data_IF_898185721668
#
_entry.id   IF_898185721668
#
_cell.length_a   1.000
_cell.length_b   1.000
_cell.length_c   1.000
_cell.angle_alpha   90.00
_cell.angle_beta   90.00
_cell.angle_gamma   90.00
#
_symmetry.space_group_name_H-M   'P 1'
#
loop_
_entity.id
_entity.type
_entity.pdbx_description
1 polymer ?
#
# COMPACT_ATOMS: atom_id res chain seq x y z
N UNK A 1 -3.63 -9.06 30.44
CA UNK A 1 -4.24 -9.59 29.57
C UNK A 1 -4.33 -8.34 28.85
N UNK A 2 -4.05 -8.03 27.66
CA UNK A 2 -4.92 -7.14 26.68
C UNK A 2 -5.85 -7.75 26.16
N UNK A 3 -7.13 -7.75 25.79
CA UNK A 3 -7.76 -8.23 25.02
C UNK A 3 -7.82 -8.10 23.84
N UNK A 4 -7.28 -8.73 22.78
CA UNK A 4 -7.13 -9.12 21.45
C UNK A 4 -8.50 -8.96 20.88
N UNK A 5 -8.89 -7.75 20.19
CA UNK A 5 -10.18 -7.63 19.72
C UNK A 5 -10.34 -8.04 18.38
N UNK A 6 -11.59 -8.89 18.42
CA UNK A 6 -11.30 -9.72 17.25
C UNK A 6 -11.65 -9.49 16.06
N UNK A 7 -10.70 -9.61 15.06
CA UNK A 7 -10.48 -8.69 14.24
C UNK A 7 -10.55 -9.45 12.88
N UNK A 8 -11.53 -10.67 12.97
CA UNK A 8 -11.86 -11.40 11.38
C UNK A 8 -12.74 -10.36 11.09
N UNK A 9 -12.21 -10.35 9.32
CA UNK A 9 -13.09 -9.48 8.31
C UNK A 9 -14.26 -10.51 8.59
N UNK A 10 -15.40 -9.35 8.63
CA UNK A 10 -16.89 -9.88 8.54
C UNK A 10 -17.74 -9.88 7.09
N UNK A 11 -16.62 -9.98 6.15
CA UNK A 11 -17.12 -10.60 5.11
C UNK A 11 -15.97 -9.87 3.61
N UNK A 12 -16.01 -10.19 2.67
CA UNK A 12 -15.02 -9.91 1.46
C UNK A 12 -14.82 -8.24 1.82
N UNK A 13 -15.77 -7.64 1.47
CA UNK A 13 -16.02 -6.48 1.31
C UNK A 13 -15.87 -5.80 2.69
N UNK A 14 -15.49 -6.02 4.29
CA UNK A 14 -14.92 -5.78 5.15
C UNK A 14 -13.34 -5.68 5.29
N UNK A 15 -12.85 -7.13 4.67
CA UNK A 15 -11.50 -7.31 3.86
C UNK A 15 -11.07 -6.25 3.19
N UNK A 16 -11.23 -5.70 2.18
CA UNK A 16 -11.13 -5.21 0.99
C UNK A 16 -11.18 -3.75 1.64
N UNK A 17 -12.10 -3.07 2.12
CA UNK A 17 -12.08 -1.84 2.88
C UNK A 17 -11.33 -1.56 3.81
N UNK A 18 -10.80 -2.62 4.77
CA UNK A 18 -9.76 -2.59 5.88
C UNK A 18 -8.96 -2.32 4.80
N UNK A 19 -7.95 -3.06 4.33
CA UNK A 19 -6.83 -3.31 3.40
C UNK A 19 -6.33 -1.82 3.00
N UNK A 20 -7.77 -1.33 1.72
CA UNK A 20 -7.41 -0.15 0.98
C UNK A 20 -7.02 1.27 2.17
N UNK A 21 -7.79 1.02 3.13
CA UNK A 21 -6.96 2.02 4.37
C UNK A 21 -5.97 1.95 4.82
N UNK A 22 -5.30 0.63 4.91
CA UNK A 22 -3.78 0.29 5.23
C UNK A 22 -2.90 0.96 4.26
N UNK A 23 -3.22 0.31 3.23
CA UNK A 23 -2.76 0.70 1.74
C UNK A 23 -2.69 2.47 1.47
N UNK A 24 -3.59 3.15 1.54
CA UNK A 24 -3.51 4.66 1.24
C UNK A 24 -2.42 5.50 2.43
N UNK A 25 -2.06 4.63 3.53
CA UNK A 25 -0.81 4.93 3.87
C UNK A 25 0.26 5.39 3.36
N UNK A 26 0.62 4.08 2.05
CA UNK A 26 1.97 4.38 1.66
C UNK A 26 1.94 5.54 0.21
N UNK A 27 0.48 6.42 0.40
CA UNK A 27 0.66 7.88 -0.21
C UNK A 27 1.95 8.57 0.46
N UNK A 28 2.53 8.71 1.78
CA UNK A 28 3.49 9.09 2.50
C UNK A 28 4.62 8.56 1.83
N UNK A 29 4.82 7.49 1.36
CA UNK A 29 6.53 7.21 0.77
C UNK A 29 6.32 8.37 -0.82
N UNK A 30 5.03 8.04 -1.12
CA UNK A 30 5.12 8.82 -2.46
C UNK A 30 5.74 10.31 -2.35
N UNK A 31 5.14 10.88 -0.94
CA UNK A 31 5.45 11.99 -0.58
C UNK A 31 6.84 12.50 -0.55
N UNK A 32 7.53 11.71 0.39
CA UNK A 32 8.64 11.56 1.06
C UNK A 32 9.81 11.81 -0.11
N UNK A 33 9.83 10.75 -1.12
CA UNK A 33 10.48 10.92 -2.09
C UNK A 33 10.29 11.32 -3.41
N UNK A 34 8.78 12.00 -3.53
CA UNK A 34 8.36 12.33 -4.64
C UNK A 34 8.32 11.76 -6.19
N UNK A 35 8.01 10.27 -6.37
CA UNK A 35 7.81 9.65 -7.07
C UNK A 35 6.61 8.66 -6.98
N UNK A 36 6.56 7.68 -8.51
CA UNK A 36 4.97 6.75 -7.89
C UNK A 36 5.89 5.74 -7.01
N UNK A 37 4.08 5.44 -6.38
CA UNK A 37 4.42 4.05 -5.59
C UNK A 37 3.39 3.36 -6.28
N UNK A 38 3.97 2.03 -6.67
CA UNK A 38 2.91 1.14 -6.84
C UNK A 38 2.65 0.11 -5.88
N UNK A 39 1.86 -0.22 -4.99
CA UNK A 39 1.26 -1.36 -4.04
C UNK A 39 0.81 -2.55 -5.34
N UNK A 40 1.14 -3.44 -4.89
CA UNK A 40 0.70 -4.60 -5.39
C UNK A 40 0.21 -5.94 -4.59
N UNK A 41 -0.69 -6.61 -4.60
CA UNK A 41 -1.10 -7.91 -3.33
C UNK A 41 -1.37 -8.77 -3.99
N UNK A 42 -1.28 -9.98 -3.50
CA UNK A 42 -1.94 -11.26 -3.83
C UNK A 42 -3.32 -11.05 -3.94
N UNK A 43 -4.52 -11.87 -4.26
CA UNK A 43 -5.62 -12.11 -4.12
C UNK A 43 -6.43 -13.58 -4.16
N UNK A 44 -7.15 -13.64 -2.99
CA UNK A 44 -8.09 -15.07 -3.01
C UNK A 44 -7.01 -15.52 -2.12
N UNK A 45 -7.20 -16.94 -2.16
CA UNK A 45 -6.91 -18.28 -1.21
C UNK A 45 -5.32 -18.49 -1.76
N UNK A 46 -4.12 -18.43 -0.99
CA UNK A 46 -2.68 -18.72 -1.61
C UNK A 46 -2.26 -20.06 -1.15
N UNK A 47 -3.08 -20.36 0.01
CA UNK A 47 -2.94 -22.17 0.41
C UNK A 47 -3.64 -22.63 1.86
N UNK A 48 -2.71 -23.21 2.72
CA UNK A 48 -3.65 -23.92 4.03
C UNK A 48 -2.10 -24.19 4.70
N UNK A 49 -1.47 -23.41 5.43
CA UNK A 49 -0.48 -23.92 6.50
C UNK A 49 -0.75 -24.96 7.64
N UNK A 50 -0.31 -26.01 7.80
CA UNK A 50 -1.09 -27.45 8.74
C UNK A 50 -0.54 -26.20 10.14
N UNK A 51 0.41 -25.20 10.45
CA UNK A 51 1.16 -25.07 11.60
C UNK A 51 -0.49 -23.67 12.23
N UNK A 52 -1.38 -24.01 11.63
CA UNK A 52 -2.66 -22.73 12.14
C UNK A 52 -3.71 -23.70 11.03
N UNK A 53 -5.22 -23.66 12.50
CA UNK A 53 -6.34 -23.87 12.39
C UNK A 53 -6.84 -23.19 10.51
N UNK A 54 -7.32 -24.69 9.78
CA UNK A 54 -7.71 -23.80 8.36
C UNK A 54 -9.01 -22.74 8.55
N UNK A 55 -9.63 -22.59 9.49
CA UNK A 55 -10.08 -20.79 9.81
C UNK A 55 -9.62 -20.05 10.62
N UNK A 56 -8.46 -20.46 10.53
CA UNK A 56 -7.54 -19.50 11.24
C UNK A 56 -6.98 -17.90 10.31
N UNK A 57 -7.00 -17.25 11.16
CA UNK A 57 -6.94 -15.73 10.74
C UNK A 57 -6.18 -15.32 9.92
N UNK A 58 -4.45 -16.40 10.46
CA UNK A 58 -3.71 -15.69 9.27
C UNK A 58 -3.12 -16.97 8.52
N UNK A 59 -3.95 -17.62 8.07
CA UNK A 59 -3.98 -18.35 7.07
C UNK A 59 -3.90 -17.70 5.78
N UNK A 60 -2.93 -18.04 5.21
CA UNK A 60 -2.69 -17.06 3.25
C UNK A 60 -3.90 -16.60 2.61
N UNK A 61 -4.64 -16.00 2.85
CA UNK A 61 -5.96 -15.63 2.45
C UNK A 61 -5.63 -13.81 1.96
N UNK A 62 -5.49 -13.47 0.64
CA UNK A 62 -5.09 -11.96 0.59
C UNK A 62 -6.11 -11.21 0.12
N UNK A 63 -6.37 -10.57 0.46
CA UNK A 63 -7.49 -9.63 0.03
C UNK A 63 -7.50 -8.83 -1.28
N UNK A 64 -6.25 -8.53 -1.86
CA UNK A 64 -5.87 -8.17 -2.72
C UNK A 64 -5.67 -5.98 -2.75
N UNK A 65 -5.88 -5.49 -3.26
CA UNK A 65 -5.48 -3.74 -3.55
C UNK A 65 -4.34 -3.80 -3.69
N UNK A 66 -4.22 -3.19 -5.43
CA UNK A 66 -3.41 -2.97 -6.05
C UNK A 66 -3.71 -1.18 -5.81
N UNK A 67 -2.65 -0.55 -5.54
CA UNK A 67 -3.05 1.32 -5.93
C UNK A 67 -1.53 1.81 -6.67
N UNK A 68 -2.31 2.61 -7.35
CA UNK A 68 -1.03 3.81 -8.25
C UNK A 68 -1.36 4.82 -7.28
N UNK A 69 -0.07 5.71 -6.68
CA UNK A 69 0.44 7.18 -6.18
C UNK A 69 1.31 7.79 -7.30
N UNK A 70 0.86 9.18 -7.43
CA UNK A 70 1.43 10.15 -7.80
C UNK A 70 2.73 10.59 -6.98
N UNK A 71 3.67 11.37 -7.66
CA UNK A 71 4.35 11.80 -6.44
C UNK A 71 4.37 12.76 -5.33
N UNK A 72 2.88 13.87 -5.68
CA UNK A 72 2.14 14.58 -4.71
C UNK A 72 1.32 13.92 -3.95
N UNK A 73 1.45 12.50 -3.68
CA UNK A 73 0.73 12.03 -2.85
C UNK A 73 -0.87 11.18 -3.33
N UNK A 74 -1.09 11.85 -4.21
CA UNK A 74 -2.82 11.71 -5.28
C UNK A 74 -2.54 10.06 -5.49
N UNK A 75 -4.05 9.45 -5.02
CA UNK A 75 -4.31 8.18 -5.63
C UNK A 75 -4.79 8.53 -7.08
N UNK A 76 -4.07 7.84 -7.56
CA UNK A 76 -4.15 7.62 -9.15
C UNK A 76 -5.42 7.00 -9.33
N UNK A 77 -5.05 5.53 -9.35
CA UNK A 77 -5.59 4.79 -9.49
C UNK A 77 -5.53 3.71 -8.29
N UNK A 78 -7.20 2.60 -7.44
CA UNK A 78 -6.70 1.74 -7.20
C UNK A 78 -8.25 0.57 -7.31
N UNK A 79 -7.76 -0.64 -7.46
CA UNK A 79 -8.99 -2.06 -7.16
C UNK A 79 -10.21 -1.62 -6.43
N UNK A 80 -11.06 -2.11 -7.18
CA UNK A 80 -12.31 -2.02 -6.12
C UNK A 80 -12.87 -2.22 -4.67
N UNK A 81 -13.46 -2.17 -3.86
CA UNK A 81 -12.88 -2.10 -2.27
C UNK A 81 -14.26 -2.95 -2.05
N UNK A 82 -15.31 -3.82 -2.52
CA UNK A 82 -15.97 -4.91 -2.37
C UNK A 82 -15.91 -6.07 -2.39
N UNK A 83 -15.33 -7.04 -3.48
CA UNK A 83 -14.68 -8.17 -3.64
C UNK A 83 -13.46 -8.57 -3.38
N UNK A 84 -13.38 -10.12 -3.62
CA UNK A 84 -12.14 -10.31 -3.35
C UNK A 84 -12.22 -11.00 -4.97
N UNK A 85 -11.03 -10.58 -5.83
CA UNK A 85 -11.26 -11.27 -7.58
C UNK A 85 -9.78 -10.62 -8.02
N UNK A 86 -9.14 -11.32 -8.79
CA UNK A 86 -8.25 -10.77 -10.00
C UNK A 86 -8.86 -9.72 -10.65
N UNK A 87 -7.43 -8.60 -10.89
CA UNK A 87 -8.03 -6.80 -10.72
C UNK A 87 -6.84 -7.03 -11.57
N UNK A 88 -6.64 -5.83 -12.74
CA UNK A 88 -5.55 -4.69 -13.44
C UNK A 88 -5.76 -3.92 -13.14
N UNK A 89 -5.03 -2.81 -12.79
CA UNK A 89 -4.94 -1.35 -13.49
C UNK A 89 -4.11 -1.18 -14.17
N UNK A 90 -5.05 -0.28 -15.59
CA UNK A 90 -3.85 0.28 -16.13
C UNK A 90 -3.79 2.01 -16.18
N UNK A 91 -2.36 2.50 -16.16
CA UNK A 91 -2.61 3.93 -15.79
C UNK A 91 -1.15 4.47 -16.37
N UNK A 92 -1.14 5.43 -17.23
CA UNK A 92 -0.35 6.14 -17.88
C UNK A 92 0.38 7.11 -16.72
N UNK A 93 1.85 6.99 -16.90
CA UNK A 93 2.99 7.90 -15.79
C UNK A 93 3.30 8.55 -16.35
N UNK A 94 3.80 9.95 -16.28
CA UNK A 94 4.46 10.87 -17.34
C UNK A 94 5.54 11.36 -16.46
N UNK A 95 6.54 11.44 -16.91
CA UNK A 95 8.10 11.41 -16.25
C UNK A 95 8.12 13.15 -15.93
N UNK A 96 6.85 13.59 -16.72
CA UNK A 96 6.97 15.34 -16.12
C UNK A 96 6.30 15.46 -14.76
N UNK A 97 5.51 14.35 -14.07
CA UNK A 97 4.72 14.81 -13.04
C UNK A 97 5.76 14.86 -11.78
N UNK A 98 7.15 13.98 -12.17
CA UNK A 98 8.29 13.99 -10.85
C UNK A 98 9.09 14.81 -11.36
N UNK A 99 9.42 15.38 -12.41
CA UNK A 99 10.59 16.65 -12.84
C UNK A 99 9.77 17.95 -12.03
N UNK A 100 8.40 18.19 -12.11
CA UNK A 100 7.68 19.03 -10.98
C UNK A 100 7.69 19.09 -9.80
N UNK A 101 7.46 17.71 -9.50
CA UNK A 101 7.69 17.64 -8.06
C UNK A 101 9.01 17.76 -7.50
N UNK A 102 9.93 17.42 -8.16
CA UNK A 102 11.07 17.59 -7.87
C UNK A 102 11.68 18.87 -7.99
N UNK A 103 11.46 19.49 -8.58
CA UNK A 103 11.79 21.25 -8.92
C UNK A 103 11.21 22.13 -7.76
N UNK A 104 10.20 21.37 -6.66
CA UNK A 104 9.56 22.19 -5.60
C UNK A 104 11.27 22.51 -4.57
N UNK A 105 11.15 23.70 -4.40
CA UNK A 105 12.38 24.14 -3.31
C UNK A 105 12.57 23.09 -2.24
N UNK A 106 11.71 22.42 -1.51
CA UNK A 106 11.36 21.82 -0.41
C UNK A 106 11.74 20.44 -1.18
N UNK A 107 12.14 20.28 -1.85
CA UNK A 107 12.56 18.84 -2.39
C UNK A 107 13.52 18.04 -1.28
N UNK A 108 13.02 17.10 -0.73
CA UNK A 108 13.30 16.82 0.40
C UNK A 108 14.65 15.90 0.42
N UNK A 109 15.20 15.09 -1.05
CA UNK A 109 16.46 14.39 -0.96
C UNK A 109 17.16 16.16 -1.51
N UNK A 110 17.07 17.02 -1.52
CA UNK A 110 17.97 18.61 -1.67
C UNK A 110 18.39 18.85 -0.72
N UNK A 111 17.30 18.69 0.70
CA UNK A 111 17.90 19.11 2.12
C UNK A 111 18.05 18.33 2.99
N UNK A 112 18.14 16.79 2.74
CA UNK A 112 18.29 16.05 3.62
C UNK A 112 19.86 16.28 4.17
N UNK A 113 20.28 16.39 5.75
CA UNK A 113 20.93 16.34 6.31
C UNK A 113 21.89 15.17 6.74
N UNK A 114 22.61 14.38 5.31
CA UNK A 114 22.89 13.10 5.23
C UNK A 114 24.44 12.73 6.58
N UNK A 115 25.01 13.62 6.85
CA UNK A 115 25.42 13.97 7.89
C UNK A 115 25.33 13.43 9.57
N UNK A 116 23.90 13.52 9.75
CA UNK A 116 23.32 13.77 11.07
C UNK A 116 22.77 11.95 10.94
N UNK A 117 22.72 11.98 9.61
CA UNK A 117 21.90 9.71 9.95
C UNK A 117 23.09 8.92 9.56
N UNK A 118 24.40 9.38 9.76
CA UNK A 118 25.17 8.22 9.49
C UNK A 118 25.31 6.44 9.74
N UNK A 119 24.95 6.96 11.41
CA UNK A 119 24.52 5.42 12.02
C UNK A 119 23.13 4.67 12.36
N UNK A 120 22.08 4.96 11.02
CA UNK A 120 21.44 4.54 10.18
C UNK A 120 21.57 3.61 9.08
N UNK A 121 22.84 3.61 8.57
CA UNK A 121 23.06 2.56 7.67
C UNK A 121 24.16 1.29 7.89
#
# INVERSE_FOLDING_TARGET
>A
MGTIRPTRPKSERHARRHLHKLLTRYTIRAWENYSFILVTDQVGKAGVVDSLPVDHMNQPYHPGGAMITAPDAEILAHTQIDKIQDEMIVQDLHAADIDKMRSHENYQLKTRQKQLFTDLL
#
